data_IF_239590915048
#
_entry.id   IF_239590915048
#
_cell.length_a   1.000
_cell.length_b   1.000
_cell.length_c   1.000
_cell.angle_alpha   90.00
_cell.angle_beta   90.00
_cell.angle_gamma   90.00
#
_symmetry.space_group_name_H-M   'P 1'
#
loop_
_entity.id
_entity.type
_entity.pdbx_description
1 polymer ?
#
# COMPACT_ATOMS: atom_id res chain seq x y z
N UNK A 1 8.85 4.82 -7.50
CA UNK A 1 8.98 5.79 -8.00
C UNK A 1 9.41 6.44 -6.21
N UNK A 2 9.99 7.22 -5.80
CA UNK A 2 10.60 7.70 -4.88
C UNK A 2 9.60 8.91 -3.93
N UNK A 3 8.60 8.78 -3.21
CA UNK A 3 7.73 9.59 -2.34
C UNK A 3 8.76 10.51 -1.72
N UNK A 4 9.03 11.42 -1.64
CA UNK A 4 10.00 12.27 -1.24
C UNK A 4 10.03 12.86 0.64
N UNK A 5 10.46 12.01 1.32
CA UNK A 5 10.05 12.16 2.71
C UNK A 5 9.85 10.83 3.63
N UNK A 6 9.70 9.65 2.41
CA UNK A 6 9.34 8.40 2.88
C UNK A 6 9.88 7.47 2.39
N UNK A 7 10.64 6.04 2.93
CA UNK A 7 11.48 5.19 2.32
C UNK A 7 10.28 4.13 1.74
N UNK A 8 10.74 3.47 0.40
CA UNK A 8 9.60 2.56 0.07
C UNK A 8 8.88 1.35 0.87
N UNK A 9 10.03 1.10 1.94
CA UNK A 9 9.31 -0.12 2.44
C UNK A 9 9.03 0.39 3.80
N UNK A 10 9.05 1.49 4.17
CA UNK A 10 8.34 2.35 5.45
C UNK A 10 7.07 2.49 5.10
N UNK A 11 6.72 2.77 3.72
CA UNK A 11 5.39 3.13 2.78
C UNK A 11 4.62 1.69 2.98
N UNK A 12 5.39 0.94 2.64
CA UNK A 12 4.68 -0.63 2.59
C UNK A 12 4.10 -1.02 3.72
N UNK A 13 4.93 -1.58 4.46
CA UNK A 13 4.43 -1.61 6.03
C UNK A 13 3.21 -1.02 6.60
N UNK A 14 3.23 0.37 6.02
CA UNK A 14 2.28 1.17 6.62
C UNK A 14 1.11 0.79 5.73
N UNK A 15 1.37 0.55 4.60
CA UNK A 15 0.20 0.36 3.95
C UNK A 15 -0.33 -1.44 4.49
N UNK A 16 0.05 -2.02 4.54
CA UNK A 16 0.31 -3.58 5.47
C UNK A 16 -0.64 -3.34 6.53
N UNK A 17 -0.13 -2.42 7.17
CA UNK A 17 -0.53 -2.69 8.76
C UNK A 17 -2.34 -1.61 8.73
N UNK A 18 -2.20 -0.75 7.51
CA UNK A 18 -3.69 -0.33 7.30
C UNK A 18 -4.63 -0.77 6.32
N UNK A 19 -4.48 -1.43 5.61
CA UNK A 19 -4.85 -2.11 4.42
C UNK A 19 -5.20 -3.46 4.67
N UNK A 20 -6.33 -3.91 5.49
CA UNK A 20 -6.71 -5.70 5.76
C UNK A 20 -6.76 -6.28 4.17
N UNK A 21 -6.11 -7.74 4.52
CA UNK A 21 -6.41 -8.21 3.24
C UNK A 21 -7.68 -8.18 1.94
N UNK A 22 -8.88 -8.32 2.62
CA UNK A 22 -10.17 -7.97 1.62
C UNK A 22 -10.27 -6.41 1.16
N UNK A 23 -9.24 -5.13 1.94
CA UNK A 23 -9.19 -4.01 1.20
C UNK A 23 -8.12 -4.32 0.00
N UNK A 24 -6.88 -5.02 0.14
CA UNK A 24 -5.62 -5.28 -0.91
C UNK A 24 -6.48 -5.90 -2.04
N UNK A 25 -7.92 -7.26 -2.01
CA UNK A 25 -7.63 -7.99 -2.91
C UNK A 25 -8.72 -7.32 -3.51
N UNK A 26 -9.45 -5.87 -3.02
CA UNK A 26 -10.26 -4.66 -3.94
C UNK A 26 -9.75 -3.51 -4.75
N UNK A 27 -8.37 -3.52 -4.37
CA UNK A 27 -7.81 -2.29 -5.22
C UNK A 27 -6.66 -3.13 -6.07
N UNK A 28 -6.33 -4.27 -5.64
CA UNK A 28 -5.17 -4.89 -6.94
C UNK A 28 -5.89 -6.19 -7.46
N UNK A 29 -5.72 -6.74 -8.51
CA UNK A 29 -6.16 -7.66 -9.24
C UNK A 29 -5.50 -8.73 -8.98
N UNK A 30 -6.02 -9.93 -9.19
CA UNK A 30 -5.42 -11.28 -9.00
C UNK A 30 -4.26 -11.59 -9.36
N UNK A 31 -3.80 -11.19 -10.40
CA UNK A 31 -2.46 -11.14 -10.75
C UNK A 31 -1.61 -10.15 -9.76
N UNK A 32 -1.61 -9.37 -9.17
CA UNK A 32 -1.10 -7.99 -8.93
C UNK A 32 -0.99 -8.66 -7.08
N UNK A 33 -2.04 -9.44 -6.86
CA UNK A 33 -2.16 -9.95 -5.51
C UNK A 33 -1.09 -11.23 -4.87
N UNK A 34 -1.27 -11.68 -6.66
CA UNK A 34 -0.29 -13.13 -6.29
C UNK A 34 1.30 -12.45 -6.79
N UNK A 35 1.81 -11.26 -7.15
CA UNK A 35 3.09 -10.74 -7.08
C UNK A 35 3.64 -10.28 -6.36
N UNK A 36 2.46 -9.92 -5.04
CA UNK A 36 1.84 -9.12 -3.43
C UNK A 36 2.34 -10.43 -2.94
N UNK A 37 1.53 -11.27 -2.63
CA UNK A 37 1.91 -12.48 -1.76
C UNK A 37 3.01 -13.60 -2.07
N UNK A 38 3.94 -13.45 -3.28
CA UNK A 38 4.73 -14.33 -3.42
C UNK A 38 5.98 -13.16 -3.15
N UNK A 39 5.90 -12.04 -2.88
CA UNK A 39 6.85 -11.05 -2.36
C UNK A 39 7.62 -10.49 -3.36
N UNK A 40 7.13 -10.59 -4.78
CA UNK A 40 7.54 -10.21 -5.84
C UNK A 40 7.77 -8.95 -5.99
N UNK A 41 6.59 -7.68 -5.60
CA UNK A 41 6.43 -6.78 -5.58
C UNK A 41 5.62 -5.89 -4.57
N UNK A 42 5.62 -5.03 -4.46
CA UNK A 42 5.23 -4.57 -2.65
C UNK A 42 3.70 -3.76 -2.96
N UNK A 43 3.28 -3.30 -2.38
CA UNK A 43 1.90 -2.66 -2.31
C UNK A 43 1.92 -1.45 -3.11
N UNK A 44 3.52 -0.66 -2.52
CA UNK A 44 3.88 0.74 -3.41
C UNK A 44 3.81 1.09 -4.66
N UNK A 45 3.91 -0.60 -5.51
CA UNK A 45 4.34 -1.07 -6.72
C UNK A 45 2.94 -0.74 -7.28
N UNK A 46 1.96 -0.88 -6.84
CA UNK A 46 0.58 -0.85 -7.31
C UNK A 46 -0.43 0.06 -7.09
N UNK A 47 -0.19 0.31 -6.02
CA UNK A 47 -0.89 1.74 -5.59
C UNK A 47 -0.26 3.33 -6.24
N UNK A 48 -1.20 4.37 -7.27
CA UNK A 48 -0.76 5.44 -7.04
C UNK A 48 -0.46 6.29 -5.73
N UNK A 49 0.44 7.31 -6.16
CA UNK A 49 0.32 8.12 -4.91
C UNK A 49 -0.99 8.63 -4.13
N UNK A 50 -1.57 8.93 -4.60
CA UNK A 50 -3.13 9.33 -4.59
C UNK A 50 -3.90 8.41 -3.78
N UNK A 51 -3.50 7.34 -3.59
CA UNK A 51 -4.23 6.09 -3.07
C UNK A 51 -3.24 5.71 -1.56
N UNK A 52 -2.12 6.25 -2.00
CA UNK A 52 -0.88 5.54 -0.99
C UNK A 52 -1.48 6.37 0.21
N UNK A 53 -1.46 8.12 -0.27
CA UNK A 53 -1.66 9.19 0.75
C UNK A 53 -3.16 9.12 1.67
N UNK A 54 -3.95 8.69 0.85
CA UNK A 54 -5.49 8.23 1.36
C UNK A 54 -5.58 7.39 2.46
N UNK A 55 -4.83 6.38 2.08
CA UNK A 55 -4.57 5.10 3.44
C UNK A 55 -3.83 5.55 4.33
N UNK A 56 -2.97 6.10 4.11
CA UNK A 56 -2.26 6.65 5.11
C UNK A 56 -2.88 8.08 5.98
N UNK A 57 -3.61 9.09 5.35
CA UNK A 57 -4.46 9.56 6.37
C UNK A 57 -5.21 9.25 6.71
N UNK A 58 -5.74 8.56 6.21
CA UNK A 58 -7.07 7.56 7.17
C UNK A 58 -6.59 6.83 8.70
N UNK A 59 -5.53 6.84 8.75
CA UNK A 59 -5.04 6.13 10.23
C UNK A 59 -4.32 7.28 10.92
N UNK A 60 -3.93 8.52 10.42
CA UNK A 60 -3.62 9.56 11.16
C UNK A 60 -4.59 10.66 11.76
N UNK A 61 -6.31 10.32 11.28
CA UNK A 61 -6.80 11.00 11.88
C UNK A 61 -7.58 10.70 13.58
N UNK A 62 -6.46 11.21 14.29
CA UNK A 62 -6.91 11.88 15.42
C UNK A 62 -7.44 12.97 15.84
N UNK A 63 -8.68 13.35 15.60
CA UNK A 63 -8.73 15.04 15.85
C UNK A 63 -10.11 14.94 15.91
#
# INVERSE_FOLDING_TARGET
MPIPGYDPEDIDEQLEARLDDGEIERKLSDSELEAYRGGDANLIDFLDEAEIERVLERGDGSN
#
